data_IF_893967276501
#
_entry.id   IF_893967276501
#
_cell.length_a   1.000
_cell.length_b   1.000
_cell.length_c   1.000
_cell.angle_alpha   90.00
_cell.angle_beta   90.00
_cell.angle_gamma   90.00
#
_symmetry.space_group_name_H-M   'P 1'
#
loop_
_entity.id
_entity.type
_entity.pdbx_description
1 polymer ?
#
# COMPACT_ATOMS: atom_id res chain seq x y z
N UNK A 1 -15.01 27.33 2.49
CA UNK A 1 -14.73 26.57 1.49
C UNK A 1 -16.10 25.73 0.75
N UNK A 2 -15.90 26.02 -0.88
CA UNK A 2 -16.53 26.05 -1.66
C UNK A 2 -17.18 24.23 -1.05
N UNK A 3 -18.36 23.43 -1.32
CA UNK A 3 -18.62 22.21 -0.99
C UNK A 3 -17.59 21.19 -2.06
N UNK A 4 -17.72 21.94 -2.97
CA UNK A 4 -17.23 21.37 -4.39
C UNK A 4 -15.77 20.81 -4.00
N UNK A 5 -15.31 21.45 -3.21
CA UNK A 5 -13.74 21.20 -3.17
C UNK A 5 -13.91 19.97 -2.36
N UNK A 6 -14.34 19.65 -1.14
CA UNK A 6 -14.70 18.83 -0.20
C UNK A 6 -15.11 17.60 -0.79
N UNK A 7 -15.79 17.70 -1.53
CA UNK A 7 -16.23 16.12 -2.29
C UNK A 7 -14.92 15.21 -2.97
N UNK A 8 -13.89 16.16 -3.55
CA UNK A 8 -12.88 15.98 -4.56
C UNK A 8 -11.63 15.02 -3.30
N UNK A 9 -12.04 15.92 -2.17
CA UNK A 9 -11.00 15.42 -1.06
C UNK A 9 -11.34 14.37 -1.01
N UNK A 10 -12.72 13.74 -0.48
CA UNK A 10 -13.17 12.85 0.18
C UNK A 10 -12.85 11.55 -0.51
N UNK A 11 -13.48 12.11 -1.89
CA UNK A 11 -13.43 10.94 -3.25
C UNK A 11 -11.82 10.32 -3.06
N UNK A 12 -10.63 11.45 -3.24
CA UNK A 12 -9.12 10.88 -3.25
C UNK A 12 -9.15 10.01 -1.85
N UNK A 13 -9.81 10.31 -0.70
CA UNK A 13 -9.28 9.74 0.79
C UNK A 13 -9.88 8.54 0.51
N UNK A 14 -11.00 8.33 0.03
CA UNK A 14 -11.86 6.80 -0.63
C UNK A 14 -11.31 5.77 -1.04
N UNK A 15 -10.58 6.37 -2.09
CA UNK A 15 -9.81 5.59 -3.16
C UNK A 15 -8.54 5.24 -2.70
N UNK A 16 -8.20 6.09 -1.68
CA UNK A 16 -6.45 5.75 -1.44
C UNK A 16 -7.11 4.74 0.23
N UNK A 17 -8.10 5.07 0.36
CA UNK A 17 -8.06 4.16 1.77
C UNK A 17 -8.07 2.25 1.32
N UNK A 18 -9.18 2.28 -0.38
CA UNK A 18 -9.31 1.34 -0.71
C UNK A 18 -7.84 0.70 -1.09
N UNK A 19 -7.09 1.58 -1.48
CA UNK A 19 -5.53 1.11 -2.31
C UNK A 19 -5.05 -0.02 -1.13
N UNK A 20 -5.31 1.01 0.23
CA UNK A 20 -4.30 0.73 1.25
C UNK A 20 -5.12 -0.84 1.77
N UNK A 21 -6.36 -1.02 2.13
CA UNK A 21 -7.35 -1.68 2.53
C UNK A 21 -6.59 -3.23 1.51
N UNK A 22 -7.17 -2.80 -0.41
CA UNK A 22 -6.62 -4.06 -1.08
C UNK A 22 -5.00 -4.37 -0.67
N UNK A 23 -4.16 -3.97 -0.56
CA UNK A 23 -2.72 -3.82 -0.24
C UNK A 23 -2.09 -4.61 0.52
N UNK A 24 -3.09 -4.51 2.14
CA UNK A 24 -2.50 -4.99 3.27
C UNK A 24 -3.38 -6.60 3.14
N UNK A 25 -4.49 -7.03 2.45
CA UNK A 25 -5.17 -8.50 2.05
C UNK A 25 -3.65 -9.05 1.61
N UNK A 26 -3.66 -7.94 0.17
CA UNK A 26 -2.28 -8.86 -0.82
C UNK A 26 -1.73 -9.36 -0.16
N UNK A 27 -0.52 -8.31 1.19
CA UNK A 27 0.49 -8.09 1.57
C UNK A 27 0.57 -9.69 2.53
N UNK A 28 -0.90 -9.24 3.38
CA UNK A 28 -1.00 -10.95 4.04
C UNK A 28 -1.15 -12.04 3.61
N UNK A 29 -1.65 -12.40 2.55
CA UNK A 29 -1.58 -14.04 1.48
C UNK A 29 -0.24 -13.76 1.23
N UNK A 30 0.53 -12.92 0.44
CA UNK A 30 2.05 -12.91 0.16
C UNK A 30 2.95 -13.46 1.62
N UNK A 31 2.96 -13.03 2.59
CA UNK A 31 3.58 -13.29 3.32
C UNK A 31 2.95 -14.52 3.96
N UNK A 32 1.82 -14.57 4.08
CA UNK A 32 1.07 -16.07 4.40
C UNK A 32 2.54 -16.81 3.61
N UNK A 33 1.87 -16.81 1.68
CA UNK A 33 2.79 -17.71 1.16
C UNK A 33 3.99 -17.96 1.25
N UNK A 34 4.93 -16.97 1.22
CA UNK A 34 6.11 -16.99 1.11
C UNK A 34 6.55 -17.22 2.80
N UNK A 35 5.72 -17.28 3.51
CA UNK A 35 6.50 -18.10 5.18
C UNK A 35 6.30 -19.18 4.90
N UNK A 36 5.04 -20.45 4.37
CA UNK A 36 5.03 -21.34 3.74
C UNK A 36 6.13 -21.95 2.93
N UNK A 37 6.25 -21.19 2.03
CA UNK A 37 7.46 -21.63 1.21
C UNK A 37 8.96 -21.60 1.79
N UNK A 38 8.87 -20.27 2.44
CA UNK A 38 10.28 -20.53 3.58
C UNK A 38 10.45 -21.94 4.25
N UNK A 39 9.30 -23.01 5.07
CA UNK A 39 9.09 -23.67 5.61
C UNK A 39 9.27 -24.74 5.14
N UNK A 40 9.30 -25.32 3.72
CA UNK A 40 9.71 -25.93 2.99
C UNK A 40 11.65 -26.51 2.69
N UNK A 41 12.32 -25.51 3.26
CA UNK A 41 13.62 -26.02 3.63
C UNK A 41 14.43 -25.56 2.18
N UNK A 42 13.99 -26.13 0.80
CA UNK A 42 15.17 -26.27 0.11
C UNK A 42 15.62 -25.01 -0.48
N UNK A 43 16.64 -25.07 -0.84
CA UNK A 43 17.75 -23.80 -1.12
C UNK A 43 16.70 -22.95 -2.12
N UNK A 44 16.12 -23.65 -3.11
CA UNK A 44 15.33 -22.86 -3.97
C UNK A 44 14.18 -22.34 -3.42
N UNK A 45 13.00 -22.96 -2.52
CA UNK A 45 12.07 -22.64 -1.92
C UNK A 45 12.45 -21.14 -1.12
N UNK A 46 13.07 -21.66 -0.20
CA UNK A 46 13.89 -20.32 0.68
C UNK A 46 14.66 -19.13 0.27
N UNK A 47 15.20 -19.57 -1.28
CA UNK A 47 14.86 -18.12 -2.17
C UNK A 47 14.17 -17.40 -3.05
N UNK A 48 13.31 -18.36 -2.98
CA UNK A 48 12.03 -17.84 -3.68
C UNK A 48 11.10 -16.77 -2.54
N UNK A 49 11.02 -17.57 -1.24
CA UNK A 49 10.51 -17.08 -0.47
C UNK A 49 10.92 -15.88 0.34
N UNK A 50 12.59 -15.50 0.68
CA UNK A 50 13.01 -14.16 0.34
C UNK A 50 12.88 -13.13 -0.93
N UNK A 51 12.44 -13.45 -1.97
CA UNK A 51 12.13 -12.76 -2.89
C UNK A 51 10.48 -12.12 -2.70
N UNK A 52 9.67 -12.90 -2.33
CA UNK A 52 8.33 -12.58 -2.10
C UNK A 52 7.87 -11.84 -0.93
N UNK A 53 8.87 -12.38 0.04
CA UNK A 53 8.50 -11.34 1.48
C UNK A 53 8.94 -10.22 0.61
N UNK A 54 10.66 -9.79 0.18
CA UNK A 54 11.38 -8.38 0.44
C UNK A 54 10.22 -7.25 -0.80
N UNK A 55 9.75 -8.45 -1.81
CA UNK A 55 8.78 -7.95 -2.85
C UNK A 55 7.40 -6.96 -2.27
N UNK A 56 6.92 -7.85 -1.19
CA UNK A 56 5.58 -7.74 -0.45
C UNK A 56 6.06 -6.31 0.69
N UNK A 57 7.37 -6.31 0.69
CA UNK A 57 7.63 -5.12 1.62
C UNK A 57 7.80 -3.98 0.77
N UNK A 58 8.27 -3.94 -0.25
CA UNK A 58 8.36 -2.99 -1.13
C UNK A 58 6.98 -2.61 -2.17
N UNK A 59 5.85 -3.57 -2.09
CA UNK A 59 4.71 -3.00 -2.05
C UNK A 59 4.09 -2.10 -1.64
N UNK A 60 4.37 -2.48 -0.14
CA UNK A 60 3.88 -1.79 1.05
C UNK A 60 4.28 -0.54 1.27
N UNK A 61 5.84 -0.46 1.49
CA UNK A 61 6.37 1.38 1.18
C UNK A 61 5.72 1.48 0.27
N UNK A 62 5.47 1.50 -1.19
CA UNK A 62 4.76 2.37 -2.18
C UNK A 62 3.17 2.96 -1.81
N UNK A 63 2.73 1.70 -1.29
CA UNK A 63 1.13 2.47 -1.05
C UNK A 63 1.52 3.28 0.23
N UNK A 64 2.59 3.21 0.99
CA UNK A 64 2.55 4.14 2.17
C UNK A 64 2.82 5.00 1.30
N UNK A 65 3.73 5.43 0.79
CA UNK A 65 4.37 6.30 0.07
C UNK A 65 3.24 7.33 -0.95
N UNK A 66 2.07 6.55 -1.88
CA UNK A 66 1.34 7.09 -2.25
C UNK A 66 0.19 7.75 -1.31
N UNK A 67 0.10 7.12 -0.10
CA UNK A 67 -0.61 8.04 0.65
C UNK A 67 -0.22 9.60 1.19
N UNK A 68 1.08 9.72 1.54
CA UNK A 68 1.64 10.99 1.51
C UNK A 68 1.46 12.02 0.73
N UNK A 69 1.68 11.24 -0.86
CA UNK A 69 1.47 12.19 -2.24
C UNK A 69 -0.41 12.67 -2.05
N UNK A 70 -1.20 11.82 -1.50
CA UNK A 70 -2.40 11.99 -1.54
C UNK A 70 -2.72 13.29 -0.39
N UNK A 71 -1.78 12.99 1.03
CA UNK A 71 -1.80 14.51 2.04
C UNK A 71 -1.29 15.83 1.59
N UNK A 72 -0.19 15.55 0.50
CA UNK A 72 0.24 16.54 0.27
C UNK A 72 -0.97 17.72 -0.97
N UNK A 73 -1.14 16.41 -1.64
CA UNK A 73 -2.28 17.45 -2.88
C UNK A 73 -3.22 17.81 -1.89
N UNK A 74 -3.87 17.34 -0.98
CA UNK A 74 -4.88 17.87 0.07
C UNK A 74 -4.38 19.15 0.61
N UNK A 75 -3.06 19.05 0.94
CA UNK A 75 -2.31 20.36 1.87
C UNK A 75 -2.58 21.58 0.77
N UNK A 76 -2.21 21.45 -0.23
CA UNK A 76 -1.93 22.32 -1.62
C UNK A 76 -3.65 22.64 -1.96
N UNK A 77 -4.31 22.36 -1.87
CA UNK A 77 -6.05 22.24 -2.47
C UNK A 77 -6.46 22.74 -1.61
N UNK A 78 -6.40 22.53 -0.18
CA UNK A 78 -7.38 22.67 1.17
C UNK A 78 -6.51 24.44 1.76
N UNK A 79 -5.06 23.74 1.57
CA UNK A 79 -4.07 25.10 2.29
C UNK A 79 -3.73 25.96 1.37
N UNK A 80 -4.17 26.26 0.28
CA UNK A 80 -3.74 27.03 -0.58
C UNK A 80 -4.35 28.76 -0.35
N UNK A 81 -3.87 29.66 0.78
CA UNK A 81 -3.70 30.38 1.65
C UNK A 81 -3.43 30.16 2.73
#
# INVERSE_FOLDING_TARGET
MPSQFQEIVELLTRVQQLGIALALLIATIMLIYGGILWMRGTPDSQQKARRIIFNTFVGLIIVLMAGGLVEFVKGVLCGGA
#
